data_IF_887931427025
#
_entry.id   IF_887931427025
#
_cell.length_a   1.000
_cell.length_b   1.000
_cell.length_c   1.000
_cell.angle_alpha   90.00
_cell.angle_beta   90.00
_cell.angle_gamma   90.00
#
_symmetry.space_group_name_H-M   'P 1'
#
loop_
_entity.id
_entity.type
_entity.pdbx_description
1 polymer ?
#
# COMPACT_ATOMS: atom_id res chain seq x y z
N UNK A 1 -12.32 -28.28 6.56
CA UNK A 1 -11.18 -27.91 6.77
C UNK A 1 -10.02 -27.99 5.97
N UNK A 2 -10.37 -28.49 4.32
CA UNK A 2 -9.78 -28.31 3.63
C UNK A 2 -9.05 -27.05 2.50
N UNK A 3 -10.41 -26.07 2.68
CA UNK A 3 -10.87 -25.09 2.46
C UNK A 3 -9.87 -24.02 2.44
N UNK A 4 -9.86 -24.05 3.86
CA UNK A 4 -8.72 -22.84 4.33
C UNK A 4 -7.40 -23.17 4.07
N UNK A 5 -6.98 -24.34 4.07
CA UNK A 5 -5.26 -24.56 3.63
C UNK A 5 -5.38 -24.25 2.22
N UNK A 6 -6.10 -24.29 1.52
CA UNK A 6 -5.83 -23.90 0.04
C UNK A 6 -6.29 -22.20 -0.30
N UNK A 7 -6.75 -21.85 0.93
CA UNK A 7 -6.88 -20.30 0.31
C UNK A 7 -5.34 -19.22 1.01
N UNK A 8 -5.08 -19.69 1.98
CA UNK A 8 -3.80 -19.70 2.26
C UNK A 8 -2.50 -20.01 1.12
N UNK A 9 -2.48 -21.12 1.32
CA UNK A 9 -1.77 -21.46 -0.22
C UNK A 9 -1.73 -20.59 -1.25
N UNK A 10 -3.03 -20.12 -2.12
CA UNK A 10 -3.29 -18.78 -3.08
C UNK A 10 -2.71 -17.61 -2.72
N UNK A 11 -2.56 -17.18 -1.62
CA UNK A 11 -2.55 -15.52 -1.06
C UNK A 11 -0.95 -16.14 -0.92
N UNK A 12 -0.32 -17.11 -0.50
CA UNK A 12 1.37 -17.31 -0.50
C UNK A 12 1.78 -17.63 -1.84
N UNK A 13 1.08 -17.95 -2.78
CA UNK A 13 1.70 -17.83 -4.46
C UNK A 13 1.34 -16.50 -5.46
N UNK A 14 0.23 -16.03 -4.70
CA UNK A 14 0.17 -14.80 -5.49
C UNK A 14 1.19 -13.40 -4.71
N UNK A 15 1.74 -13.89 -4.00
CA UNK A 15 3.21 -13.13 -3.18
C UNK A 15 4.44 -13.45 -3.77
N UNK A 16 4.39 -15.03 -4.23
CA UNK A 16 5.79 -15.52 -5.15
C UNK A 16 5.80 -15.35 -6.66
N UNK A 17 4.49 -14.88 -7.14
CA UNK A 17 4.31 -14.56 -8.23
C UNK A 17 4.23 -13.01 -8.99
N UNK A 18 4.61 -12.09 -7.69
CA UNK A 18 4.85 -10.66 -8.24
C UNK A 18 6.27 -10.02 -8.15
N UNK A 19 7.38 -10.79 -8.44
CA UNK A 19 8.07 -10.26 -8.67
C UNK A 19 9.68 -11.07 -8.77
N UNK A 20 9.90 -11.04 -10.10
CA UNK A 20 11.59 -11.33 -10.31
C UNK A 20 12.22 -9.84 -9.74
N UNK A 21 11.88 -9.11 -9.81
CA UNK A 21 12.87 -7.79 -9.23
C UNK A 21 13.07 -7.52 -8.31
N UNK A 22 13.64 -8.64 -7.19
CA UNK A 22 14.62 -8.37 -6.15
C UNK A 22 15.90 -8.65 -6.11
N UNK A 23 16.44 -9.04 -7.24
CA UNK A 23 17.39 -9.77 -6.97
C UNK A 23 18.24 -8.92 -8.20
N UNK A 24 19.21 -8.02 -7.58
CA UNK A 24 20.53 -7.48 -8.76
C UNK A 24 19.95 -6.24 -9.03
N UNK A 25 20.34 -5.06 -8.23
CA UNK A 25 21.10 -4.07 -8.13
C UNK A 25 21.79 -4.18 -7.37
N UNK A 26 22.90 -4.72 -7.81
CA UNK A 26 24.35 -4.20 -7.31
C UNK A 26 25.32 -2.60 -8.52
N UNK A 27 24.53 -1.82 -7.84
CA UNK A 27 25.29 -0.54 -7.97
C UNK A 27 26.68 -0.55 -7.28
N UNK A 28 27.56 -1.13 -7.85
CA UNK A 28 28.86 -0.56 -7.42
C UNK A 28 29.32 1.17 -8.12
N UNK A 29 29.25 1.67 -6.88
CA UNK A 29 29.44 3.31 -6.67
C UNK A 29 30.64 2.88 -5.84
N UNK A 30 31.86 2.98 -6.69
CA UNK A 30 33.31 2.65 -5.46
C UNK A 30 33.24 3.83 -4.78
N UNK A 31 33.02 4.30 -3.55
CA UNK A 31 33.69 5.30 -2.61
C UNK A 31 35.14 5.46 -2.49
N UNK A 32 35.12 6.78 -3.39
CA UNK A 32 36.85 7.43 -2.36
C UNK A 32 36.45 8.14 -1.24
N UNK A 33 37.04 7.73 -0.41
CA UNK A 33 37.59 8.60 1.06
C UNK A 33 36.30 9.51 2.25
N UNK A 34 36.56 8.87 3.04
CA UNK A 34 35.99 9.40 3.75
C UNK A 34 35.56 8.56 4.88
N UNK A 35 35.99 8.43 5.94
CA UNK A 35 35.59 7.26 7.52
C UNK A 35 34.01 8.28 7.52
N UNK A 36 33.04 7.14 7.95
CA UNK A 36 31.62 7.22 7.72
C UNK A 36 30.74 7.21 6.55
N UNK A 37 30.35 6.45 6.06
CA UNK A 37 29.18 5.95 5.40
C UNK A 37 28.04 7.02 5.77
N UNK A 38 27.50 7.72 5.23
CA UNK A 38 26.40 8.39 5.59
C UNK A 38 24.77 7.33 5.31
N UNK A 39 24.74 6.38 6.34
CA UNK A 39 23.81 5.36 5.56
C UNK A 39 21.98 5.65 5.60
N UNK A 40 22.19 7.17 5.67
CA UNK A 40 21.45 8.20 4.17
C UNK A 40 21.79 9.18 3.40
N UNK A 41 21.66 8.36 1.96
CA UNK A 41 21.66 9.29 0.95
C UNK A 41 20.40 10.64 1.18
N UNK A 42 20.61 11.40 1.89
CA UNK A 42 20.05 12.45 1.67
C UNK A 42 20.91 13.49 1.77
N UNK A 43 20.98 14.29 0.56
CA UNK A 43 21.12 15.14 -0.18
C UNK A 43 20.11 16.46 -0.30
N UNK A 44 19.07 15.93 0.20
CA UNK A 44 17.38 16.55 -0.38
C UNK A 44 16.54 16.26 0.27
N UNK A 45 15.80 17.13 0.84
CA UNK A 45 14.19 17.21 1.73
C UNK A 45 13.13 16.16 0.69
N UNK A 46 13.19 16.20 -0.58
CA UNK A 46 12.66 15.84 -1.30
C UNK A 46 12.52 14.11 -1.68
N UNK A 47 13.89 14.02 -1.55
CA UNK A 47 14.04 12.02 -1.44
C UNK A 47 13.72 11.34 0.19
N UNK A 48 13.26 12.35 0.91
CA UNK A 48 12.91 12.08 2.38
C UNK A 48 11.73 11.78 2.11
N UNK A 49 10.65 13.07 1.62
CA UNK A 49 9.40 12.83 1.23
C UNK A 49 8.58 11.89 0.52
N UNK A 50 9.36 11.97 -0.73
CA UNK A 50 9.43 10.13 -0.97
C UNK A 50 9.25 8.99 -0.86
N UNK A 51 10.42 8.69 0.30
CA UNK A 51 10.52 7.58 0.90
C UNK A 51 8.81 7.61 1.78
N UNK A 52 9.12 8.55 2.51
CA UNK A 52 7.50 8.99 3.35
C UNK A 52 6.55 8.47 3.06
N UNK A 53 6.09 8.77 1.59
CA UNK A 53 5.23 9.16 0.53
C UNK A 53 4.84 7.28 0.30
N UNK A 54 6.36 7.06 -0.10
CA UNK A 54 6.19 5.15 -0.61
C UNK A 54 5.97 4.44 0.72
N UNK A 55 6.51 4.43 1.78
CA UNK A 55 5.76 4.14 3.12
C UNK A 55 4.49 3.91 3.30
N UNK A 56 3.87 5.09 3.76
CA UNK A 56 1.94 5.29 3.32
C UNK A 56 1.72 4.37 2.36
N UNK A 57 2.08 4.50 1.44
CA UNK A 57 1.26 3.95 0.31
C UNK A 57 1.19 2.37 0.39
N UNK A 58 2.71 1.85 0.37
CA UNK A 58 2.84 0.35 0.65
C UNK A 58 2.06 -0.12 2.09
N UNK A 59 1.58 0.61 3.03
CA UNK A 59 1.10 0.20 3.97
C UNK A 59 -0.70 0.29 3.81
N UNK A 60 -1.33 1.16 2.95
CA UNK A 60 -2.54 1.64 2.56
C UNK A 60 -3.20 0.33 1.87
N UNK A 61 -2.93 -0.16 1.05
CA UNK A 61 -3.09 -1.26 0.24
C UNK A 61 -3.64 -2.18 1.43
N UNK A 62 -2.79 -2.93 2.02
CA UNK A 62 -3.57 -4.15 2.92
C UNK A 62 -4.56 -3.80 4.30
N UNK A 63 -4.70 -2.40 4.31
CA UNK A 63 -5.15 -1.67 5.47
C UNK A 63 -6.64 -1.79 4.61
N UNK A 64 -6.31 -1.32 3.38
CA UNK A 64 -8.15 -0.93 2.54
C UNK A 64 -8.28 -2.67 2.35
N UNK A 65 -7.76 -3.41 2.37
CA UNK A 65 -8.11 -4.58 2.37
C UNK A 65 -8.63 -5.15 3.06
N UNK A 66 -8.33 -5.11 3.89
CA UNK A 66 -8.76 -5.73 5.79
C UNK A 66 -10.01 -5.29 6.11
N UNK A 67 -10.18 -3.60 5.81
CA UNK A 67 -11.18 -3.41 5.95
C UNK A 67 -12.81 -3.98 5.11
N UNK A 68 -12.62 -3.51 3.66
CA UNK A 68 -13.29 -4.10 3.21
C UNK A 68 -14.13 -5.71 3.56
N UNK A 69 -12.84 -6.55 3.36
CA UNK A 69 -12.83 -7.56 3.61
C UNK A 69 -13.88 -7.80 5.32
N UNK A 70 -13.70 -6.69 6.43
CA UNK A 70 -14.06 -6.86 7.47
C UNK A 70 -15.73 -6.40 7.11
N UNK A 71 -16.08 -5.68 6.35
CA UNK A 71 -17.38 -4.96 5.95
C UNK A 71 -18.43 -6.15 5.20
N UNK A 72 -17.52 -7.19 4.74
CA UNK A 72 -18.28 -8.17 3.68
C UNK A 72 -18.27 -9.23 4.59
N UNK A 73 -17.81 -9.16 6.06
CA UNK A 73 -18.36 -10.25 6.86
C UNK A 73 -19.27 -9.95 7.84
N UNK A 74 -19.61 -8.72 8.18
CA UNK A 74 -20.35 -8.04 9.26
C UNK A 74 -22.09 -8.07 7.83
N UNK A 75 -21.95 -7.86 6.83
CA UNK A 75 -22.96 -7.84 5.88
C UNK A 75 -23.21 -9.49 5.72
N UNK A 76 -22.25 -10.12 5.63
CA UNK A 76 -22.51 -11.75 5.53
C UNK A 76 -23.81 -12.31 6.97
N UNK A 77 -23.06 -11.68 8.30
CA UNK A 77 -23.30 -12.42 9.50
C UNK A 77 -24.76 -11.74 9.69
N UNK A 78 -25.18 -10.88 9.23
CA UNK A 78 -26.25 -9.91 9.21
C UNK A 78 -27.57 -10.64 9.45
N UNK A 79 -27.87 -12.18 9.27
CA UNK A 79 -29.01 -12.79 9.50
C UNK A 79 -30.40 -11.72 9.42
N UNK A 80 -30.74 -10.95 8.51
CA UNK A 80 -31.72 -10.65 8.18
C UNK A 80 -32.23 -9.47 9.47
N UNK A 81 -31.13 -8.78 9.92
CA UNK A 81 -31.12 -7.25 10.84
C UNK A 81 -30.80 -6.34 9.75
N UNK A 82 -31.52 -5.25 9.73
CA UNK A 82 -31.14 -4.21 8.68
C UNK A 82 -29.91 -3.27 9.38
N UNK A 83 -29.55 -2.79 10.53
CA UNK A 83 -29.10 -2.76 11.10
C UNK A 83 -27.67 -3.13 10.82
N UNK A 84 -27.14 -4.01 10.81
CA UNK A 84 -26.27 -4.75 10.52
C UNK A 84 -25.64 -4.94 9.08
N UNK A 85 -26.69 -4.69 8.01
CA UNK A 85 -26.61 -4.39 6.71
C UNK A 85 -26.19 -3.39 6.77
N UNK A 86 -26.87 -2.63 7.07
CA UNK A 86 -26.51 -1.09 7.05
C UNK A 86 -25.51 -0.20 7.68
N UNK A 87 -25.15 -1.13 8.00
CA UNK A 87 -23.31 -0.59 9.48
C UNK A 87 -22.27 -1.03 8.14
N UNK A 88 -22.40 -2.34 7.97
CA UNK A 88 -21.55 -2.76 6.40
C UNK A 88 -21.46 -1.61 5.07
N UNK A 89 -22.29 -1.47 4.44
CA UNK A 89 -22.28 -0.68 3.58
C UNK A 89 -21.74 0.56 4.03
N UNK A 90 -22.05 1.35 4.88
CA UNK A 90 -21.45 2.31 5.76
C UNK A 90 -19.89 2.60 6.28
N UNK A 91 -19.16 1.03 6.69
CA UNK A 91 -17.85 0.62 6.72
C UNK A 91 -17.01 0.68 5.12
N UNK A 92 -18.13 0.00 4.07
CA UNK A 92 -17.51 0.24 2.58
C UNK A 92 -17.33 1.82 2.04
N UNK A 93 -18.44 2.60 2.48
CA UNK A 93 -18.23 4.11 2.34
C UNK A 93 -17.47 4.45 2.52
N UNK A 94 -17.00 4.74 4.23
CA UNK A 94 -15.91 5.04 4.65
C UNK A 94 -14.50 4.91 3.97
N UNK A 95 -14.51 3.27 3.78
CA UNK A 95 -12.98 2.62 3.05
C UNK A 95 -12.79 3.45 2.06
N UNK A 96 -14.02 3.08 1.18
CA UNK A 96 -13.79 4.20 -0.47
C UNK A 96 -13.66 5.68 -0.49
N UNK A 97 -13.96 6.10 0.56
CA UNK A 97 -12.97 7.70 0.52
C UNK A 97 -11.70 7.75 1.27
N UNK A 98 -11.38 6.55 2.47
CA UNK A 98 -10.04 6.78 2.81
C UNK A 98 -9.27 6.49 1.03
N UNK A 99 -9.91 5.35 0.71
CA UNK A 99 -9.17 5.19 -0.43
C UNK A 99 -8.90 6.40 -1.53
N UNK A 100 -9.94 7.09 -1.56
CA UNK A 100 -10.26 8.27 -2.74
C UNK A 100 -9.18 9.36 -2.08
N UNK A 101 -9.31 9.57 -0.89
CA UNK A 101 -8.16 10.33 -0.49
C UNK A 101 -6.23 9.93 -0.76
N UNK A 102 -6.14 9.00 -0.87
CA UNK A 102 -5.26 8.09 -0.99
C UNK A 102 -4.45 8.52 -2.56
N UNK A 103 -5.36 8.43 -3.31
CA UNK A 103 -5.14 8.32 -4.97
C UNK A 103 -4.99 9.62 -4.97
N UNK A 104 -5.76 10.82 -4.44
CA UNK A 104 -5.92 12.03 -4.72
C UNK A 104 -4.82 12.97 -4.33
N UNK A 105 -4.07 12.64 -3.21
CA UNK A 105 -2.44 12.76 -2.45
C UNK A 105 -1.53 12.17 -3.55
N UNK A 106 -1.22 11.46 -4.80
CA UNK A 106 -0.18 11.14 -5.43
C UNK A 106 -1.01 11.52 -6.83
N UNK A 107 -2.38 12.25 -7.00
CA UNK A 107 -2.66 12.55 -8.49
C UNK A 107 -2.55 14.50 -8.83
N UNK A 108 -2.19 14.91 -7.15
CA UNK A 108 -1.60 15.78 -7.12
C UNK A 108 -0.69 16.11 -7.48
N UNK A 109 0.37 15.50 -6.50
CA UNK A 109 1.82 14.99 -6.64
C UNK A 109 2.48 15.45 -8.21
N UNK A 110 1.86 14.01 -9.23
CA UNK A 110 1.85 14.03 -10.02
C UNK A 110 1.30 14.96 -11.73
N UNK A 111 0.00 16.06 -10.84
CA UNK A 111 0.34 16.97 -11.33
C UNK A 111 1.27 18.18 -11.88
N UNK A 112 1.76 18.31 -10.15
CA UNK A 112 2.87 19.50 -9.80
C UNK A 112 4.04 18.99 -10.52
N UNK A 113 4.36 17.72 -10.50
CA UNK A 113 5.32 17.49 -11.27
C UNK A 113 5.44 17.65 -12.83
N UNK A 114 3.88 17.39 -13.55
CA UNK A 114 4.02 17.64 -14.43
C UNK A 114 3.92 18.68 -15.17
N UNK A 115 3.39 19.40 -14.60
CA UNK A 115 3.79 21.38 -14.72
C UNK A 115 4.72 21.66 -14.64
N UNK A 116 5.52 21.55 -13.58
CA UNK A 116 6.58 22.04 -13.07
C UNK A 116 8.23 21.08 -13.61
N UNK A 117 8.02 20.13 -13.86
CA UNK A 117 8.75 19.57 -14.16
C UNK A 117 9.52 19.26 -16.19
N UNK A 118 9.85 20.22 -16.53
CA UNK A 118 10.92 20.31 -17.38
C UNK A 118 12.45 19.99 -17.36
#
# INVERSE_FOLDING_TARGET
MSKLKTITAITGLILIAMSPGVICQATTTASTSGLFPNPSKIGTIEELLEAIINFVYAMSFPIVTGVVLYAAFVMMTSSGKPEKFQQGITIIIYAAIGFVVVLLSKGVVFIIRSIFGA
#
